data_IF_368212124590
#
_entry.id   IF_368212124590
#
_cell.length_a   1.000
_cell.length_b   1.000
_cell.length_c   1.000
_cell.angle_alpha   90.00
_cell.angle_beta   90.00
_cell.angle_gamma   90.00
#
_symmetry.space_group_name_H-M   'P 1'
#
loop_
_entity.id
_entity.type
_entity.pdbx_description
1 polymer ?
#
# COMPACT_ATOMS: atom_id res chain seq x y z
N UNK A 1 -17.25 -21.87 -5.05
CA UNK A 1 -16.95 -21.25 -5.99
C UNK A 1 -16.77 -19.70 -5.90
N UNK A 2 -18.20 -18.81 -4.88
CA UNK A 2 -18.05 -17.90 -5.56
C UNK A 2 -16.80 -17.14 -4.62
N UNK A 3 -16.36 -17.60 -3.19
CA UNK A 3 -15.47 -17.21 -2.26
C UNK A 3 -14.11 -17.04 -3.13
N UNK A 4 -13.94 -18.38 -4.10
CA UNK A 4 -12.56 -18.95 -5.02
C UNK A 4 -12.47 -17.59 -5.87
N UNK A 5 -13.62 -17.76 -6.76
CA UNK A 5 -13.41 -16.14 -7.76
C UNK A 5 -13.48 -15.11 -7.35
N UNK A 6 -13.87 -14.90 -6.24
CA UNK A 6 -13.68 -13.67 -5.52
C UNK A 6 -11.83 -13.49 -4.57
N UNK A 7 -11.53 -14.31 -4.52
CA UNK A 7 -9.86 -14.76 -3.82
C UNK A 7 -8.83 -14.31 -5.41
N UNK A 8 -9.76 -15.40 -6.54
CA UNK A 8 -9.03 -15.39 -7.76
C UNK A 8 -8.68 -13.88 -8.35
N UNK A 9 -10.21 -13.38 -8.08
CA UNK A 9 -10.24 -11.91 -8.90
C UNK A 9 -9.15 -10.91 -7.95
N UNK A 10 -9.21 -10.63 -7.07
CA UNK A 10 -8.39 -10.06 -6.10
C UNK A 10 -6.87 -10.22 -6.00
N UNK A 11 -6.77 -11.83 -6.37
CA UNK A 11 -5.03 -12.42 -6.89
C UNK A 11 -4.41 -11.72 -8.34
N UNK A 12 -5.66 -11.47 -9.02
CA UNK A 12 -5.63 -11.67 -10.91
C UNK A 12 -5.62 -10.17 -10.56
N UNK A 13 -6.10 -9.01 -9.79
CA UNK A 13 -5.82 -7.37 -10.09
C UNK A 13 -4.77 -7.08 -9.46
N UNK A 14 -3.79 -7.50 -8.04
CA UNK A 14 -2.96 -7.50 -7.63
C UNK A 14 -2.16 -8.11 -8.74
N UNK A 15 -2.13 -8.73 -9.50
CA UNK A 15 -0.93 -9.60 -10.59
C UNK A 15 -0.88 -8.64 -11.68
N UNK A 16 -2.09 -8.17 -12.00
CA UNK A 16 -2.75 -7.35 -13.08
C UNK A 16 -2.01 -5.41 -13.46
N UNK A 17 -1.99 -5.24 -12.29
CA UNK A 17 -2.21 -3.67 -11.74
C UNK A 17 -0.87 -2.74 -12.68
N UNK A 18 0.44 -3.34 -11.90
CA UNK A 18 1.34 -3.21 -12.50
C UNK A 18 2.67 -4.75 -12.70
N UNK A 19 3.32 -5.05 -13.91
CA UNK A 19 4.48 -5.02 -13.92
C UNK A 19 5.50 -4.12 -12.97
N UNK A 20 5.98 -4.95 -11.82
CA UNK A 20 6.94 -4.50 -10.73
C UNK A 20 8.48 -4.01 -11.35
N UNK A 21 8.87 -3.30 -11.23
CA UNK A 21 10.38 -2.87 -11.97
C UNK A 21 11.16 -3.41 -11.03
N UNK A 22 10.89 -4.40 -10.00
CA UNK A 22 11.83 -5.26 -9.45
C UNK A 22 10.87 -6.19 -8.72
N UNK A 23 11.56 -7.16 -8.71
CA UNK A 23 10.78 -8.72 -7.74
C UNK A 23 10.63 -7.99 -6.23
N UNK A 24 11.38 -7.90 -5.15
CA UNK A 24 11.81 -6.87 -4.27
C UNK A 24 10.88 -6.06 -4.40
N UNK A 25 10.46 -4.77 -4.63
CA UNK A 25 9.60 -4.26 -5.03
C UNK A 25 8.20 -4.52 -4.93
N UNK A 26 8.20 -5.57 -5.61
CA UNK A 26 6.98 -6.37 -5.44
C UNK A 26 6.12 -7.27 -4.23
N UNK A 27 7.52 -8.02 -3.80
CA UNK A 27 7.31 -8.47 -2.71
C UNK A 27 7.12 -7.63 -1.38
N UNK A 28 7.59 -6.70 -1.35
CA UNK A 28 7.54 -5.49 -0.16
C UNK A 28 6.24 -5.04 -0.59
N UNK A 29 6.02 -4.83 -1.86
CA UNK A 29 4.23 -3.87 -1.59
C UNK A 29 3.15 -5.12 -1.50
N UNK A 30 3.32 -6.16 -1.81
CA UNK A 30 2.66 -7.12 -1.51
C UNK A 30 2.67 -7.19 0.09
N UNK A 31 3.23 -7.66 0.89
CA UNK A 31 3.45 -7.95 2.49
C UNK A 31 2.71 -6.40 3.46
N UNK A 32 3.27 -5.35 2.27
CA UNK A 32 2.80 -4.13 2.94
C UNK A 32 1.56 -4.35 3.21
N UNK A 33 1.00 -4.59 1.55
CA UNK A 33 -0.66 -4.72 1.41
C UNK A 33 -1.18 -5.45 1.98
N UNK A 34 -0.99 -6.81 2.60
CA UNK A 34 -1.40 -7.88 3.58
C UNK A 34 -1.24 -7.15 4.82
N UNK A 35 -0.11 -6.81 5.37
CA UNK A 35 -0.29 -6.03 6.36
C UNK A 35 -1.69 -5.10 6.96
N UNK A 36 -1.27 -3.85 5.87
CA UNK A 36 -2.18 -3.05 6.40
C UNK A 36 -3.40 -3.43 6.22
N UNK A 37 -3.92 -4.78 5.27
CA UNK A 37 -5.12 -4.88 5.32
C UNK A 37 -5.88 -5.88 6.37
N UNK A 38 -4.74 -6.46 7.26
CA UNK A 38 -4.96 -7.15 8.71
C UNK A 38 -5.19 -6.64 9.66
N UNK A 39 -3.90 -5.40 9.55
CA UNK A 39 -4.39 -4.30 10.56
C UNK A 39 -4.68 -3.48 10.58
N UNK A 40 -5.31 -2.67 9.53
CA UNK A 40 -6.24 -1.76 9.37
C UNK A 40 -7.90 -2.07 9.26
N UNK A 41 -8.12 -3.45 9.11
CA UNK A 41 -9.71 -4.13 8.99
C UNK A 41 -9.27 -4.74 10.25
N UNK A 42 -8.79 -5.18 11.01
CA UNK A 42 -8.95 -5.27 12.47
C UNK A 42 -9.38 -4.47 13.29
N UNK A 43 -8.37 -3.17 13.43
CA UNK A 43 -8.70 -2.01 14.29
C UNK A 43 -10.18 -1.39 13.56
N UNK A 44 -10.55 -1.65 12.50
CA UNK A 44 -11.62 -1.08 12.29
C UNK A 44 -12.93 -2.10 12.84
N UNK A 45 -12.98 -3.78 13.13
CA UNK A 45 -13.63 -4.57 13.12
C UNK A 45 -13.69 -4.19 15.02
N UNK A 46 -12.63 -4.08 15.47
CA UNK A 46 -13.03 -3.27 16.70
C UNK A 46 -13.45 -2.23 17.44
N UNK A 47 -13.40 -1.14 16.73
CA UNK A 47 -13.60 0.05 16.88
C UNK A 47 -15.13 0.40 16.51
N UNK A 48 -15.67 -0.87 15.97
CA UNK A 48 -17.23 -0.73 15.63
C UNK A 48 -18.01 -2.34 16.10
N UNK A 49 -17.60 -3.02 16.50
CA UNK A 49 -17.80 -4.06 17.19
C UNK A 49 -18.57 -5.14 16.05
N UNK A 50 -18.01 -4.72 14.40
CA UNK A 50 -18.21 -5.74 13.54
C UNK A 50 -18.37 -7.16 13.52
N UNK A 51 -17.57 -7.37 14.43
CA UNK A 51 -17.42 -9.48 14.78
C UNK A 51 -18.80 -9.72 14.84
N UNK A 52 -20.30 -9.12 15.04
CA UNK A 52 -21.78 -9.85 15.04
C UNK A 52 -22.26 -10.39 13.31
N UNK A 53 -21.56 -9.39 12.13
CA UNK A 53 -21.48 -9.44 10.72
C UNK A 53 -20.48 -10.85 10.25
N UNK A 54 -19.65 -11.52 11.80
CA UNK A 54 -19.20 -12.82 10.86
C UNK A 54 -20.29 -13.98 11.32
N UNK A 55 -21.71 -13.64 11.75
CA UNK A 55 -22.64 -14.76 11.25
C UNK A 55 -23.66 -15.34 10.28
N UNK A 56 -23.44 -14.40 9.19
CA UNK A 56 -23.76 -15.26 8.07
C UNK A 56 -23.11 -14.74 6.70
N UNK A 57 -23.10 -15.52 5.73
CA UNK A 57 -22.45 -15.47 4.67
C UNK A 57 -22.57 -14.25 3.92
N UNK A 58 -23.23 -12.87 3.92
CA UNK A 58 -23.49 -11.73 3.23
C UNK A 58 -22.23 -10.75 4.10
N UNK A 59 -22.21 -11.02 5.68
CA UNK A 59 -21.55 -10.41 6.63
C UNK A 59 -20.12 -10.57 6.22
N UNK A 60 -20.02 -11.72 6.00
CA UNK A 60 -18.44 -12.73 5.80
C UNK A 60 -17.85 -12.03 4.14
N UNK A 61 -19.08 -11.51 3.58
CA UNK A 61 -18.08 -11.02 2.18
C UNK A 61 -17.70 -9.50 2.75
N UNK A 62 -18.98 -8.75 3.12
CA UNK A 62 -18.95 -7.36 3.85
C UNK A 62 -17.14 -7.10 4.95
N UNK A 63 -16.99 -8.13 5.34
CA UNK A 63 -15.52 -8.10 6.20
C UNK A 63 -14.83 -8.19 5.48
N UNK A 64 -14.85 -9.61 4.99
CA UNK A 64 -13.55 -9.75 3.17
C UNK A 64 -13.17 -8.21 2.67
N UNK A 65 -14.33 -7.58 2.26
CA UNK A 65 -14.14 -6.39 1.48
C UNK A 65 -13.42 -5.32 1.68
N UNK A 66 -13.83 -5.42 3.74
CA UNK A 66 -13.24 -4.29 4.62
C UNK A 66 -11.71 -4.65 4.54
N UNK A 67 -11.31 -5.47 4.65
CA UNK A 67 -9.87 -5.98 4.94
C UNK A 67 -9.21 -5.78 3.76
N UNK A 68 -9.67 -6.16 2.22
CA UNK A 68 -9.32 -5.48 0.97
C UNK A 68 -9.13 -4.16 1.07
N UNK A 69 -10.41 -3.29 1.15
CA UNK A 69 -10.12 -1.47 0.93
C UNK A 69 -9.06 -1.58 1.97
N UNK A 70 -8.88 -1.67 2.99
CA UNK A 70 -7.98 -1.23 3.85
C UNK A 70 -6.85 -1.51 3.85
N UNK A 71 -6.40 -2.61 2.79
CA UNK A 71 -4.75 -2.50 2.09
C UNK A 71 -4.49 -2.09 0.94
N UNK A 72 -5.24 -1.27 0.39
CA UNK A 72 -5.35 -0.48 -0.45
C UNK A 72 -4.45 0.57 -0.42
N UNK A 73 -4.94 1.26 1.24
CA UNK A 73 -3.94 2.61 1.23
C UNK A 73 -2.27 1.92 1.68
N UNK A 74 -2.23 1.29 1.89
CA UNK A 74 -0.62 0.44 1.89
C UNK A 74 -0.21 0.12 0.92
N UNK A 75 -0.65 -0.46 0.03
CA UNK A 75 -0.09 -0.55 -0.93
C UNK A 75 0.58 0.79 -2.30
N UNK A 76 -0.87 1.77 -2.28
CA UNK A 76 -0.21 3.02 -2.78
C UNK A 76 0.81 3.40 -1.60
N UNK A 77 0.70 3.82 -0.87
CA UNK A 77 2.04 4.41 0.25
C UNK A 77 3.47 3.68 -0.10
N UNK A 78 3.28 2.56 -0.14
CA UNK A 78 4.60 1.71 -0.71
C UNK A 78 5.18 1.96 -1.96
N UNK A 79 4.02 2.49 -3.05
CA UNK A 79 4.89 2.22 -4.46
C UNK A 79 5.00 3.98 -4.37
N UNK A 80 4.03 4.72 -3.67
CA UNK A 80 4.65 6.35 -3.80
C UNK A 80 6.05 6.35 -2.79
N UNK A 81 6.67 5.51 -2.21
CA UNK A 81 7.78 5.92 -1.28
C UNK A 81 9.07 5.10 -2.42
N UNK A 82 8.84 3.88 -2.83
CA UNK A 82 9.53 3.70 -4.19
C UNK A 82 9.61 4.15 -5.19
N UNK A 83 8.59 5.23 -5.57
CA UNK A 83 8.44 6.12 -6.73
C UNK A 83 9.30 7.38 -6.05
N UNK A 84 9.78 7.75 -4.70
CA UNK A 84 10.46 8.74 -4.30
C UNK A 84 11.92 8.36 -4.39
N UNK A 85 12.10 7.39 -3.92
CA UNK A 85 13.38 6.67 -3.73
C UNK A 85 13.87 6.93 -5.08
N UNK A 86 13.69 6.18 -5.90
CA UNK A 86 13.97 6.17 -7.77
C UNK A 86 13.99 7.18 -8.21
N UNK A 87 13.35 8.28 -7.95
CA UNK A 87 13.39 9.39 -8.39
C UNK A 87 14.92 10.38 -8.18
N UNK A 88 15.09 9.90 -6.84
CA UNK A 88 16.68 10.11 -5.95
C UNK A 88 17.76 9.43 -6.38
N UNK A 89 17.34 8.08 -6.88
CA UNK A 89 18.86 7.17 -7.20
C UNK A 89 18.97 7.50 -8.47
N UNK A 90 20.72 8.02 -8.06
CA UNK A 90 21.40 8.67 -9.26
C UNK A 90 21.50 9.36 -8.85
N UNK A 91 21.45 10.13 -7.87
CA UNK A 91 22.02 11.56 -7.18
C UNK A 91 22.88 11.15 -6.07
N UNK A 92 24.03 11.24 -6.34
CA UNK A 92 24.96 11.03 -4.67
C UNK A 92 24.10 11.95 -4.01
N UNK A 93 23.71 11.38 -2.26
CA UNK A 93 23.42 12.20 -1.40
C UNK A 93 23.57 13.57 -1.22
N UNK A 94 24.84 13.23 -1.39
CA UNK A 94 25.75 14.56 -1.71
C UNK A 94 25.64 15.70 -3.03
N UNK A 95 24.63 15.32 -3.59
CA UNK A 95 24.34 16.22 -5.00
C UNK A 95 22.72 16.52 -4.34
N UNK A 96 22.05 15.71 -3.60
CA UNK A 96 20.75 15.76 -3.20
C UNK A 96 20.60 17.06 -2.05
N UNK A 97 21.71 16.96 -1.38
CA UNK A 97 22.19 18.43 0.03
C UNK A 97 22.61 19.45 -0.47
N UNK A 98 23.25 18.74 -1.63
CA UNK A 98 23.95 20.42 -2.86
C UNK A 98 22.76 21.04 -3.51
N UNK A 99 22.09 20.27 -4.21
CA UNK A 99 20.76 21.03 -4.44
C UNK A 99 19.69 21.50 -3.38
N UNK A 100 19.83 21.18 -2.47
CA UNK A 100 18.84 21.77 -1.50
C UNK A 100 19.55 22.88 -0.70
N UNK A 101 21.32 22.67 -0.06
CA UNK A 101 21.50 23.92 0.43
C UNK A 101 21.46 25.22 -0.91
N UNK A 102 21.54 24.87 -2.15
CA UNK A 102 21.59 26.34 -3.43
C UNK A 102 20.07 26.46 -3.46
N UNK A 103 19.34 25.74 -3.32
CA UNK A 103 17.94 26.04 -3.44
C UNK A 103 17.62 27.09 -1.81
N UNK A 104 17.99 26.07 -0.89
CA UNK A 104 17.99 27.02 0.33
C UNK A 104 18.17 28.22 0.61
N UNK A 105 19.28 28.76 0.17
CA UNK A 105 21.00 30.11 -0.33
C UNK A 105 19.81 30.82 -1.00
N UNK A 106 19.26 30.53 -2.21
CA UNK A 106 18.55 31.23 -3.05
C UNK A 106 17.11 31.83 -2.78
N UNK A 107 16.22 30.83 -1.49
CA UNK A 107 15.38 30.93 -0.92
C UNK A 107 15.80 32.19 -0.26
N UNK A 108 16.82 32.16 0.48
CA UNK A 108 17.22 32.60 1.68
C UNK A 108 17.80 34.46 1.14
N UNK A 109 18.15 33.80 0.31
CA UNK A 109 18.71 35.28 -0.54
C UNK A 109 20.17 36.48 -0.22
N UNK A 110 20.55 35.20 0.42
CA UNK A 110 22.14 35.91 0.71
C UNK A 110 23.59 35.14 -0.69
#
# INVERSE_FOLDING_TARGET
>A
IMVTLAVALVAAVVLMTRMPRSPQEWAVGLICTVVSSLAGGSLIIMKFTLHAWATDTWGWFAIGGLFFVCGLPGWALIRWVFNFIDKQEGKTIVEVIKEIKKAKNDITGS
#
